data_IF_578977026682
#
_entry.id   IF_578977026682
#
_cell.length_a   1.000
_cell.length_b   1.000
_cell.length_c   1.000
_cell.angle_alpha   90.00
_cell.angle_beta   90.00
_cell.angle_gamma   90.00
#
_symmetry.space_group_name_H-M   'P 1'
#
loop_
_entity.id
_entity.type
_entity.pdbx_description
1 polymer ?
#
# COMPACT_ATOMS: atom_id res chain seq x y z
N UNK A 1 -8.41 70.85 67.94
CA UNK A 1 -9.00 70.41 67.64
C UNK A 1 -9.11 69.38 66.54
N UNK A 2 -8.23 68.34 66.75
CA UNK A 2 -8.00 67.45 65.99
C UNK A 2 -9.21 66.63 65.39
N UNK A 3 -9.15 67.14 63.39
CA UNK A 3 -10.03 65.96 62.87
C UNK A 3 -9.59 65.48 62.09
N UNK A 4 -8.47 64.82 62.22
CA UNK A 4 -8.12 63.57 61.58
C UNK A 4 -8.60 62.90 60.43
N UNK A 5 -9.02 62.93 59.93
CA UNK A 5 -9.69 61.80 59.00
C UNK A 5 -8.96 60.80 59.01
N UNK A 6 -9.79 59.66 59.39
CA UNK A 6 -9.01 57.88 59.27
C UNK A 6 -10.52 57.16 59.00
N UNK A 7 -10.85 57.03 57.36
CA UNK A 7 -12.15 55.57 57.31
C UNK A 7 -10.93 54.79 57.69
N UNK A 8 -12.24 53.35 58.26
CA UNK A 8 -11.05 52.22 58.05
C UNK A 8 -10.37 51.95 57.45
N UNK A 9 -9.17 51.43 57.67
CA UNK A 9 -8.17 51.20 56.66
C UNK A 9 -8.30 49.19 56.50
N UNK A 10 -8.60 48.58 55.65
CA UNK A 10 -8.27 47.52 55.33
C UNK A 10 -7.70 47.52 54.01
N UNK A 11 -6.78 46.52 54.20
CA UNK A 11 -6.31 46.00 53.02
C UNK A 11 -5.83 44.37 52.67
N UNK A 12 -5.79 43.90 51.76
CA UNK A 12 -5.81 42.27 51.74
C UNK A 12 -3.73 42.42 51.47
N UNK A 13 -3.69 41.07 52.27
CA UNK A 13 -2.41 40.91 52.45
C UNK A 13 -2.31 39.68 51.57
N UNK A 14 -0.88 39.67 51.10
CA UNK A 14 -0.24 38.69 49.77
C UNK A 14 -0.75 38.67 48.90
N UNK A 15 -0.38 37.47 48.00
CA UNK A 15 -1.20 37.84 46.78
C UNK A 15 -2.56 37.58 47.04
N UNK A 16 -3.15 39.00 46.38
CA UNK A 16 -4.63 38.64 45.77
C UNK A 16 -5.31 37.70 44.77
N UNK A 17 -5.85 37.19 45.62
CA UNK A 17 -6.39 35.67 45.17
C UNK A 17 -6.68 35.41 43.48
N UNK A 18 -5.81 35.11 42.80
CA UNK A 18 -5.95 35.07 41.51
C UNK A 18 -6.66 34.05 40.41
N UNK A 19 -6.05 32.94 40.84
CA UNK A 19 -6.49 31.49 40.40
C UNK A 19 -6.81 30.66 41.78
N UNK A 20 -8.23 30.01 41.51
CA UNK A 20 -8.24 29.33 42.27
C UNK A 20 -9.00 27.93 41.66
N UNK A 21 -8.77 26.81 42.34
CA UNK A 21 -9.24 25.54 41.70
C UNK A 21 -10.87 25.38 42.24
N UNK A 22 -11.75 24.98 41.50
CA UNK A 22 -12.94 24.62 41.99
C UNK A 22 -12.84 23.67 42.77
N UNK A 23 -13.91 23.22 43.97
CA UNK A 23 -14.11 22.51 44.58
C UNK A 23 -13.00 22.23 45.70
N UNK A 24 -12.39 23.00 45.78
CA UNK A 24 -10.99 23.16 47.10
C UNK A 24 -11.16 24.57 47.72
N UNK A 25 -10.88 24.81 49.29
CA UNK A 25 -10.79 25.96 49.70
C UNK A 25 -10.41 26.56 49.61
N UNK A 26 -10.71 27.99 48.84
CA UNK A 26 -9.32 29.07 48.66
C UNK A 26 -9.73 30.01 49.75
N UNK A 27 -8.10 30.48 50.17
CA UNK A 27 -7.91 31.69 51.21
C UNK A 27 -7.37 32.50 50.99
N UNK A 28 -7.63 33.68 51.42
CA UNK A 28 -7.20 35.26 51.51
C UNK A 28 -6.88 35.57 52.93
N UNK A 29 -6.17 36.77 52.90
CA UNK A 29 -5.84 37.05 54.19
C UNK A 29 -6.39 39.16 54.13
N UNK A 30 -7.07 39.43 54.74
CA UNK A 30 -7.34 40.98 55.07
C UNK A 30 -6.21 41.31 56.20
N UNK A 31 -6.22 42.83 56.38
CA UNK A 31 -5.78 43.26 57.49
C UNK A 31 -6.58 44.22 58.24
N UNK A 32 -7.17 44.38 58.90
CA UNK A 32 -8.09 45.47 59.16
C UNK A 32 -8.18 45.64 61.39
N UNK A 33 -7.02 46.51 61.71
CA UNK A 33 -6.60 47.02 62.39
C UNK A 33 -7.40 47.43 63.53
N UNK A 34 -7.40 46.95 64.51
CA UNK A 34 -8.55 47.47 65.57
C UNK A 34 -9.83 47.22 65.73
N UNK A 35 -10.34 46.23 64.32
CA UNK A 35 -11.64 45.84 64.53
C UNK A 35 -11.69 44.09 65.26
N UNK A 36 -12.59 43.70 65.05
CA UNK A 36 -13.39 42.37 65.76
C UNK A 36 -13.59 42.05 64.15
N UNK A 37 -14.60 40.29 64.68
CA UNK A 37 -14.67 39.52 63.31
C UNK A 37 -16.24 40.35 63.22
N UNK A 38 -17.05 40.59 63.62
CA UNK A 38 -18.08 41.04 63.56
C UNK A 38 -18.77 42.36 62.78
N UNK A 39 -17.01 43.52 62.29
CA UNK A 39 -17.52 44.46 62.02
C UNK A 39 -16.99 43.68 59.99
N UNK A 40 -16.54 42.80 59.64
CA UNK A 40 -16.43 42.85 58.47
C UNK A 40 -17.84 41.81 58.23
N UNK A 41 -17.69 41.42 56.60
CA UNK A 41 -18.21 40.87 55.92
C UNK A 41 -18.40 40.68 54.65
N UNK A 42 -18.29 39.25 53.99
CA UNK A 42 -17.65 39.13 52.76
C UNK A 42 -18.63 38.00 52.15
N UNK A 43 -18.91 38.49 50.94
CA UNK A 43 -19.61 37.85 50.26
C UNK A 43 -19.62 37.02 48.67
N UNK A 44 -19.37 36.31 48.27
CA UNK A 44 -18.78 35.91 47.20
C UNK A 44 -20.08 35.30 46.35
N UNK A 45 -19.81 35.96 45.44
CA UNK A 45 -20.82 35.81 43.67
C UNK A 45 -20.42 35.32 42.78
N UNK A 46 -20.49 34.13 42.96
CA UNK A 46 -20.29 32.95 40.97
C UNK A 46 -20.60 33.80 40.33
N UNK A 47 -20.00 33.40 38.48
CA UNK A 47 -20.07 33.69 37.37
C UNK A 47 -21.78 33.51 37.45
N UNK A 48 -22.61 32.55 37.69
CA UNK A 48 -23.75 32.40 37.56
C UNK A 48 -25.18 33.35 38.61
N UNK A 49 -23.86 34.76 39.49
CA UNK A 49 -24.38 35.74 40.15
C UNK A 49 -24.90 34.48 41.10
N UNK A 50 -24.78 33.23 41.76
CA UNK A 50 -25.27 32.72 43.21
C UNK A 50 -24.39 33.17 44.15
N UNK A 51 -24.83 33.77 45.39
CA UNK A 51 -24.13 34.23 46.82
C UNK A 51 -23.23 32.57 46.37
N UNK A 52 -21.74 32.40 47.45
CA UNK A 52 -21.28 31.51 48.00
C UNK A 52 -21.14 31.66 49.62
N UNK A 53 -21.08 31.03 50.32
CA UNK A 53 -20.92 31.19 51.53
C UNK A 53 -19.18 31.52 51.69
N UNK A 54 -18.91 32.41 52.59
CA UNK A 54 -17.35 32.90 53.08
C UNK A 54 -17.55 32.83 54.57
N UNK A 55 -16.51 32.25 54.93
CA UNK A 55 -16.29 32.09 56.38
C UNK A 55 -15.03 32.81 56.92
N UNK A 56 -15.17 33.98 57.64
CA UNK A 56 -14.19 34.84 58.53
C UNK A 56 -13.61 33.85 59.87
N UNK A 57 -12.54 33.80 59.66
CA UNK A 57 -11.61 33.34 61.03
C UNK A 57 -10.64 34.42 61.67
N UNK A 58 -10.59 34.83 62.85
CA UNK A 58 -9.46 35.78 62.93
C UNK A 58 -8.08 34.35 63.23
N UNK A 59 -7.27 35.52 62.79
CA UNK A 59 -5.76 34.69 62.59
C UNK A 59 -5.06 34.74 64.41
N UNK A 60 -5.54 34.64 65.18
CA UNK A 60 -5.28 34.15 66.67
C UNK A 60 -4.86 35.72 67.36
N UNK A 61 -4.55 35.94 68.41
CA UNK A 61 -4.83 37.39 69.32
C UNK A 61 -3.10 38.35 69.18
N UNK A 62 -2.50 36.94 68.82
CA UNK A 62 -1.26 38.24 68.23
C UNK A 62 -0.88 38.78 66.74
N UNK A 63 -1.51 38.53 65.85
CA UNK A 63 -2.13 39.30 64.78
C UNK A 63 -2.50 40.57 64.54
N UNK A 64 -2.99 41.03 65.40
CA UNK A 64 -2.87 42.78 65.67
C UNK A 64 -4.55 42.96 64.09
N UNK A 65 -5.26 42.11 64.47
CA UNK A 65 -6.61 42.37 63.31
C UNK A 65 -6.25 41.78 61.95
N UNK A 66 -5.38 40.98 61.80
CA UNK A 66 -5.56 40.05 60.62
C UNK A 66 -6.81 38.83 60.83
N UNK A 67 -7.57 39.09 59.69
CA UNK A 67 -8.12 38.04 59.67
C UNK A 67 -8.27 37.03 58.27
N UNK A 68 -8.58 35.93 58.30
CA UNK A 68 -8.39 35.10 56.83
C UNK A 68 -10.13 34.52 56.63
N UNK A 69 -10.46 35.01 55.14
CA UNK A 69 -11.26 34.32 54.56
C UNK A 69 -11.33 32.96 53.70
N UNK A 70 -12.31 32.11 54.03
CA UNK A 70 -12.23 31.34 53.31
C UNK A 70 -13.57 31.13 52.33
N UNK A 71 -13.43 30.31 51.51
CA UNK A 71 -14.62 30.38 50.30
C UNK A 71 -14.68 28.85 49.58
N UNK A 72 -15.37 28.13 48.98
CA UNK A 72 -15.87 27.39 48.05
C UNK A 72 -15.99 27.09 46.89
N UNK A 73 -15.45 27.64 45.75
CA UNK A 73 -16.23 28.04 44.99
C UNK A 73 -16.38 26.53 43.46
N UNK A 74 -17.70 26.51 43.19
CA UNK A 74 -18.19 25.59 42.64
C UNK A 74 -18.54 25.51 40.90
N UNK A 75 -17.88 26.88 40.74
CA UNK A 75 -18.45 27.06 38.77
C UNK A 75 -16.93 27.46 38.85
N UNK A 76 -16.68 26.74 37.47
CA UNK A 76 -15.51 27.84 36.52
C UNK A 76 -15.72 29.30 36.24
N UNK A 77 -14.65 29.80 36.41
CA UNK A 77 -14.92 31.51 35.74
C UNK A 77 -14.79 32.44 36.86
N UNK A 78 -15.01 34.28 37.08
CA UNK A 78 -14.99 34.71 37.44
C UNK A 78 -16.10 35.11 38.59
N UNK A 79 -15.26 34.93 40.35
CA UNK A 79 -15.80 35.21 41.02
C UNK A 79 -15.77 36.18 41.89
N UNK A 80 -16.93 36.93 42.12
CA UNK A 80 -17.05 38.24 43.28
C UNK A 80 -16.92 38.47 44.18
N UNK A 81 -15.93 38.92 44.95
CA UNK A 81 -15.46 39.27 46.20
C UNK A 81 -15.99 40.57 46.49
N UNK A 82 -16.78 40.76 47.65
CA UNK A 82 -17.51 41.72 48.28
C UNK A 82 -16.87 42.03 49.27
N UNK A 83 -15.75 42.70 50.05
CA UNK A 83 -15.74 42.82 51.36
C UNK A 83 -16.07 44.14 51.84
N UNK A 84 -17.06 44.10 53.52
CA UNK A 84 -16.85 45.26 54.41
C UNK A 84 -16.48 45.13 55.31
N UNK A 85 -16.15 46.54 56.29
CA UNK A 85 -15.22 46.87 56.94
C UNK A 85 -16.05 47.70 58.04
N UNK A 86 -17.17 47.62 58.70
CA UNK A 86 -17.99 48.34 59.42
C UNK A 86 -18.95 49.28 58.57
N UNK A 87 -19.18 48.51 57.57
CA UNK A 87 -19.92 49.40 56.38
C UNK A 87 -19.26 49.60 54.92
N UNK A 88 -17.66 49.94 55.16
CA UNK A 88 -17.06 50.50 54.40
C UNK A 88 -16.37 49.31 53.40
N UNK A 89 -16.53 49.73 52.14
CA UNK A 89 -16.21 48.93 51.05
C UNK A 89 -14.45 48.77 50.84
N UNK A 90 -13.79 47.85 50.81
CA UNK A 90 -12.45 47.67 50.31
C UNK A 90 -11.86 48.56 49.41
N UNK A 91 -10.72 49.10 49.52
CA UNK A 91 -10.15 49.86 49.11
C UNK A 91 -9.46 49.42 47.89
N UNK A 92 -9.70 49.73 46.38
CA UNK A 92 -9.50 48.60 44.87
C UNK A 92 -10.71 47.95 44.49
N UNK A 93 -12.11 47.98 45.06
CA UNK A 93 -13.10 47.49 44.59
C UNK A 93 -12.88 45.77 45.38
N UNK A 94 -13.75 45.40 44.41
CA UNK A 94 -14.06 43.89 44.91
C UNK A 94 -13.29 43.09 44.13
N UNK A 95 -12.40 42.23 44.95
CA UNK A 95 -11.43 41.30 44.45
C UNK A 95 -12.08 40.22 43.55
N UNK A 96 -11.53 39.76 42.41
CA UNK A 96 -11.55 38.38 41.57
C UNK A 96 -10.82 37.47 41.39
N UNK A 97 -11.80 35.85 41.95
CA UNK A 97 -10.75 35.38 41.99
C UNK A 97 -11.52 34.49 41.12
N UNK A 98 -10.40 34.33 40.04
CA UNK A 98 -10.68 33.34 38.44
C UNK A 98 -10.92 31.69 39.00
N UNK A 99 -11.94 31.48 38.98
CA UNK A 99 -11.66 30.12 39.83
C UNK A 99 -11.56 28.78 38.03
N UNK A 100 -10.96 28.01 38.46
CA UNK A 100 -10.58 27.13 37.72
C UNK A 100 -10.49 25.32 37.71
N UNK A 101 -10.32 24.31 36.70
CA UNK A 101 -10.89 23.29 36.77
C UNK A 101 -10.09 22.34 35.47
N UNK A 102 -9.24 21.61 36.22
CA UNK A 102 -7.81 21.21 35.25
C UNK A 102 -8.72 19.72 34.98
N UNK A 103 -9.51 19.01 35.56
CA UNK A 103 -10.01 18.04 34.85
C UNK A 103 -11.11 18.61 33.64
N UNK A 104 -11.26 19.33 33.58
CA UNK A 104 -12.33 19.43 32.24
C UNK A 104 -11.28 20.03 31.24
N UNK A 105 -9.98 19.55 31.20
CA UNK A 105 -9.40 19.83 30.38
C UNK A 105 -9.28 18.48 29.35
N UNK A 106 -9.38 18.37 27.87
CA UNK A 106 -9.51 17.24 27.36
C UNK A 106 -8.65 16.97 26.37
N UNK A 107 -7.48 16.34 26.41
CA UNK A 107 -6.60 15.52 25.21
C UNK A 107 -7.38 14.81 24.52
N UNK A 108 -7.12 14.96 22.72
CA UNK A 108 -7.28 14.74 21.83
C UNK A 108 -6.39 12.89 22.10
N UNK A 109 -7.17 11.90 21.45
CA UNK A 109 -6.74 10.55 21.33
C UNK A 109 -5.42 10.24 20.56
N UNK A 110 -4.51 9.78 21.39
CA UNK A 110 -3.16 9.96 21.21
C UNK A 110 -2.34 8.76 20.22
N UNK A 111 -2.61 8.92 19.11
CA UNK A 111 -1.93 7.80 17.84
C UNK A 111 -0.28 7.63 18.46
N UNK A 112 0.00 6.35 17.86
CA UNK A 112 1.74 5.83 17.75
C UNK A 112 2.00 6.98 16.82
N UNK A 113 3.43 7.13 16.83
CA UNK A 113 4.02 7.98 15.77
C UNK A 113 5.20 7.04 15.31
N UNK A 114 6.12 7.89 14.32
CA UNK A 114 6.97 7.46 13.39
C UNK A 114 8.44 8.61 13.79
N UNK A 115 9.69 7.50 14.01
CA UNK A 115 10.75 8.69 14.49
C UNK A 115 10.97 9.56 12.93
N UNK A 116 11.51 10.74 13.28
CA UNK A 116 11.77 12.13 12.27
C UNK A 116 10.29 12.68 11.83
N UNK A 117 9.14 12.15 12.05
CA UNK A 117 8.02 12.44 11.82
C UNK A 117 6.92 13.71 12.60
N UNK A 118 6.40 14.78 12.11
CA UNK A 118 5.85 15.83 13.43
C UNK A 118 5.05 14.55 13.45
N UNK A 119 4.40 14.30 15.07
CA UNK A 119 3.37 14.01 15.76
C UNK A 119 2.75 15.09 16.41
N UNK A 120 1.33 14.70 16.06
CA UNK A 120 0.30 15.97 16.94
C UNK A 120 -0.61 15.62 17.45
N UNK A 121 -1.26 16.17 18.64
CA UNK A 121 -2.32 16.51 19.54
C UNK A 121 -3.22 17.61 19.83
N UNK A 122 -4.10 17.39 20.28
CA UNK A 122 -4.96 18.86 20.39
C UNK A 122 -5.33 18.29 21.64
N UNK A 123 -4.73 20.04 22.17
CA UNK A 123 -5.74 19.95 23.90
C UNK A 123 -6.61 21.21 23.81
N UNK A 124 -7.70 20.78 24.69
CA UNK A 124 -9.03 21.69 24.43
C UNK A 124 -9.27 22.01 26.22
N UNK A 125 -8.82 23.47 26.56
CA UNK A 125 -9.07 24.28 27.70
C UNK A 125 -10.16 25.14 27.55
N UNK A 126 -11.17 25.28 26.74
CA UNK A 126 -12.09 25.84 26.90
C UNK A 126 -12.99 25.92 27.69
N UNK A 127 -13.32 24.90 28.11
CA UNK A 127 -14.38 24.56 29.93
C UNK A 127 -13.20 24.64 31.13
N UNK A 128 -12.14 25.17 31.09
CA UNK A 128 -10.77 24.23 32.49
C UNK A 128 -10.72 26.33 32.62
N UNK A 129 -11.40 27.45 32.49
CA UNK A 129 -11.11 28.41 33.04
C UNK A 129 -9.88 29.03 32.70
N UNK A 130 -9.59 30.31 33.53
CA UNK A 130 -8.17 30.88 32.95
C UNK A 130 -6.75 30.30 33.77
N UNK A 131 -5.45 29.68 33.06
CA UNK A 131 -4.68 29.71 33.66
C UNK A 131 -3.95 29.42 32.48
N UNK A 132 -2.33 28.60 33.34
CA UNK A 132 -1.43 28.36 32.09
C UNK A 132 -1.39 26.90 32.25
N UNK A 133 -1.03 26.95 30.90
CA UNK A 133 -1.09 25.10 30.58
C UNK A 133 0.51 25.75 30.09
N UNK A 134 0.96 23.97 30.68
CA UNK A 134 2.57 23.37 30.54
C UNK A 134 2.11 22.57 29.69
N UNK A 135 3.25 22.04 29.43
CA UNK A 135 3.12 21.25 28.55
C UNK A 135 4.84 20.39 28.25
N UNK A 136 4.88 19.60 28.45
CA UNK A 136 6.17 18.50 28.50
C UNK A 136 6.55 17.37 28.05
N UNK A 137 7.21 16.82 26.98
CA UNK A 137 7.41 15.50 26.29
C UNK A 137 9.21 15.24 26.92
N UNK A 138 9.09 13.94 27.78
CA UNK A 138 9.90 13.56 28.36
C UNK A 138 10.78 14.60 28.93
N UNK A 139 10.06 15.11 29.91
CA UNK A 139 10.20 16.19 30.90
C UNK A 139 11.21 17.22 30.52
N UNK A 140 10.75 17.91 29.17
CA UNK A 140 11.59 18.15 28.09
C UNK A 140 12.48 18.75 27.30
N UNK A 141 13.08 16.88 27.78
CA UNK A 141 14.36 16.78 26.70
C UNK A 141 14.21 17.03 24.62
N UNK A 142 12.54 16.50 24.59
CA UNK A 142 12.05 16.40 23.43
C UNK A 142 11.06 17.65 23.28
N UNK A 143 11.88 19.12 22.25
CA UNK A 143 11.38 20.13 22.14
C UNK A 143 9.81 19.86 21.50
N UNK A 144 8.50 20.11 21.60
CA UNK A 144 7.27 20.56 21.39
C UNK A 144 7.10 21.76 20.94
N UNK A 145 6.21 21.94 19.87
CA UNK A 145 5.93 23.27 19.69
C UNK A 145 4.17 23.31 19.84
N UNK A 146 3.45 25.11 20.43
CA UNK A 146 1.96 24.68 20.89
C UNK A 146 1.57 25.87 19.77
N UNK A 147 0.67 25.56 18.81
CA UNK A 147 -0.03 26.82 18.18
C UNK A 147 -1.71 26.38 18.57
N UNK A 148 -1.65 27.76 19.10
CA UNK A 148 -3.07 28.29 19.42
C UNK A 148 -3.94 27.92 18.22
N UNK A 149 -4.93 27.39 17.95
CA UNK A 149 -5.78 27.44 17.08
C UNK A 149 -7.15 28.55 17.57
N UNK A 150 -7.37 28.50 18.98
CA UNK A 150 -8.35 29.86 19.87
C UNK A 150 -9.50 29.18 20.66
N UNK A 151 -10.39 29.96 20.79
CA UNK A 151 -11.21 29.95 21.85
C UNK A 151 -10.65 28.29 23.10
N UNK A 152 -9.62 28.66 23.84
CA UNK A 152 -8.95 27.95 25.05
C UNK A 152 -8.52 26.61 23.88
N UNK A 153 -7.86 26.61 22.82
CA UNK A 153 -7.63 25.22 21.92
C UNK A 153 -6.53 25.61 21.46
N UNK A 154 -5.81 24.20 21.79
CA UNK A 154 -4.54 24.10 21.06
C UNK A 154 -3.67 22.86 20.40
N UNK A 155 -3.07 23.13 19.20
CA UNK A 155 -2.16 22.12 18.60
C UNK A 155 -0.90 21.82 19.49
N UNK A 156 -0.27 20.43 19.61
CA UNK A 156 1.08 20.29 19.91
C UNK A 156 1.40 19.99 18.80
N UNK A 157 2.47 20.00 18.43
CA UNK A 157 3.19 18.87 17.89
C UNK A 157 4.96 18.37 18.36
N UNK A 158 5.67 17.70 18.18
CA UNK A 158 6.66 17.39 18.40
C UNK A 158 7.05 16.15 17.48
N UNK A 159 8.54 16.36 16.91
CA UNK A 159 9.14 15.39 16.17
C UNK A 159 10.35 14.55 17.12
N UNK A 160 10.08 13.28 17.28
CA UNK A 160 10.74 12.50 17.78
C UNK A 160 11.93 11.66 17.10
N UNK A 161 13.44 12.11 17.48
CA UNK A 161 13.99 11.39 16.98
C UNK A 161 14.91 9.97 17.44
N UNK A 162 14.29 9.25 17.92
CA UNK A 162 14.14 8.04 18.88
C UNK A 162 13.26 7.08 18.59
N UNK A 163 13.07 6.16 18.86
CA UNK A 163 11.79 4.48 18.73
C UNK A 163 12.20 4.40 20.40
N UNK A 164 12.32 5.36 21.46
CA UNK A 164 11.68 5.07 22.88
C UNK A 164 10.67 5.71 22.85
N UNK A 165 9.81 5.28 23.78
CA UNK A 165 8.12 5.33 24.47
C UNK A 165 8.65 6.65 25.29
N UNK A 166 7.67 7.99 24.66
CA UNK A 166 7.78 9.14 24.61
C UNK A 166 6.51 9.54 25.68
N UNK A 167 6.66 10.24 26.99
CA UNK A 167 6.05 10.94 27.74
C UNK A 167 5.95 11.97 28.11
N UNK A 168 4.41 11.85 28.16
CA UNK A 168 3.65 13.42 27.62
C UNK A 168 3.09 13.76 28.82
N UNK A 169 3.48 14.95 29.96
CA UNK A 169 3.23 15.36 30.77
C UNK A 169 2.54 16.89 30.23
N UNK A 170 0.85 16.86 30.88
CA UNK A 170 0.49 18.55 30.45
C UNK A 170 0.06 18.53 31.62
N UNK A 171 -0.19 19.95 32.28
CA UNK A 171 -0.12 20.40 34.16
C UNK A 171 -1.24 21.74 33.20
N UNK A 172 -1.49 21.79 34.30
CA UNK A 172 -2.81 23.30 34.24
C UNK A 172 -2.35 24.24 35.39
N UNK A 173 -1.90 25.06 35.99
CA UNK A 173 -2.16 26.21 37.17
C UNK A 173 -0.97 24.87 38.03
N UNK A 174 0.16 24.15 37.36
CA UNK A 174 0.87 23.50 38.25
C UNK A 174 -0.19 22.07 38.50
N UNK A 175 -1.37 21.83 38.26
CA UNK A 175 -1.92 20.52 38.81
C UNK A 175 -1.98 19.84 37.28
N UNK A 176 -1.44 18.72 37.52
CA UNK A 176 -1.47 17.77 36.43
C UNK A 176 -3.19 17.15 36.03
N UNK A 177 -3.24 17.33 34.19
CA UNK A 177 -4.25 16.75 33.62
C UNK A 177 -4.78 15.91 33.51
N UNK A 178 -6.38 15.26 33.74
CA UNK A 178 -6.51 14.12 33.86
C UNK A 178 -6.01 13.08 32.71
N UNK A 179 -5.72 12.38 33.10
CA UNK A 179 -5.34 11.02 31.95
C UNK A 179 -3.97 11.24 31.64
N UNK A 180 -2.97 12.12 32.28
CA UNK A 180 -1.62 12.61 32.13
C UNK A 180 -0.83 11.63 33.55
N UNK A 181 0.36 11.40 32.81
CA UNK A 181 1.18 11.02 31.65
C UNK A 181 0.70 10.24 30.25
N UNK A 182 0.52 10.84 29.32
CA UNK A 182 0.17 10.39 28.14
C UNK A 182 1.72 9.30 27.70
N UNK A 183 1.24 8.12 26.91
CA UNK A 183 2.45 7.17 26.89
C UNK A 183 2.07 7.26 25.05
N UNK A 184 3.30 7.54 24.58
CA UNK A 184 3.33 7.88 22.98
C UNK A 184 4.69 7.00 22.55
N UNK A 185 3.71 5.85 21.93
CA UNK A 185 4.65 4.57 21.02
C UNK A 185 5.35 5.25 19.99
N UNK A 186 6.70 5.54 20.13
CA UNK A 186 7.16 5.56 18.58
C UNK A 186 8.65 4.45 18.06
N UNK A 187 7.68 4.39 17.06
CA UNK A 187 8.05 3.53 15.73
C UNK A 187 9.60 3.68 14.80
N UNK A 188 10.12 3.18 14.72
CA UNK A 188 11.46 3.51 13.83
C UNK A 188 10.81 2.36 12.64
N UNK A 189 10.10 3.16 11.85
CA UNK A 189 9.79 2.43 10.18
C UNK A 189 10.64 2.37 9.12
N UNK A 190 11.92 3.21 9.16
CA UNK A 190 13.44 2.73 8.76
C UNK A 190 14.15 1.36 8.70
N UNK A 191 14.11 0.80 10.06
CA UNK A 191 13.91 -0.68 10.56
C UNK A 191 13.35 -1.60 9.29
N UNK A 192 11.83 -1.27 8.96
CA UNK A 192 10.73 -2.12 8.37
C UNK A 192 11.58 -2.27 6.76
N UNK A 193 11.91 -3.27 6.11
CA UNK A 193 12.56 -3.55 5.14
C UNK A 193 11.40 -4.15 4.56
N UNK A 194 11.15 -4.22 3.39
CA UNK A 194 10.19 -5.43 2.74
C UNK A 194 10.25 -4.88 1.27
N UNK A 195 10.77 -6.39 0.35
CA UNK A 195 11.67 -6.68 -0.83
C UNK A 195 9.83 -7.58 -1.33
N UNK A 196 8.98 -7.33 -2.04
CA UNK A 196 7.99 -7.90 -3.06
C UNK A 196 8.23 -7.58 -4.46
N UNK A 197 9.21 -7.60 -4.86
CA UNK A 197 9.35 -7.14 -6.32
C UNK A 197 9.42 -8.78 -7.32
N UNK A 198 9.66 -9.71 -6.64
CA UNK A 198 9.45 -11.02 -7.26
C UNK A 198 8.34 -11.28 -6.84
N UNK A 199 7.41 -11.40 -6.04
CA UNK A 199 5.32 -11.20 -6.40
C UNK A 199 4.78 -10.62 -7.30
N UNK A 200 5.82 -9.62 -8.15
CA UNK A 200 4.85 -8.78 -9.25
C UNK A 200 3.71 -10.14 -9.70
N UNK A 201 4.28 -11.29 -10.12
CA UNK A 201 3.79 -12.57 -11.54
C UNK A 201 4.15 -13.54 -9.96
N UNK A 202 2.71 -14.53 -9.72
CA UNK A 202 2.29 -15.58 -8.81
C UNK A 202 1.47 -16.45 -9.70
N UNK A 203 1.69 -17.80 -9.73
CA UNK A 203 0.84 -18.28 -10.24
C UNK A 203 0.31 -18.95 -9.61
N UNK A 204 -1.40 -19.14 -9.60
CA UNK A 204 -2.59 -19.36 -8.95
C UNK A 204 -2.09 -20.95 -7.66
N UNK A 205 -2.38 -21.13 -7.03
CA UNK A 205 -1.94 -22.19 -5.58
C UNK A 205 -1.05 -22.63 -6.03
N UNK A 206 0.22 -22.12 -5.91
CA UNK A 206 2.12 -22.04 -5.10
C UNK A 206 1.55 -21.01 -3.89
N UNK A 207 2.40 -21.57 -3.03
CA UNK A 207 3.01 -20.81 -2.22
C UNK A 207 3.67 -19.38 -2.47
N UNK A 208 3.10 -18.51 -2.43
CA UNK A 208 4.09 -17.02 -2.51
C UNK A 208 4.65 -16.67 -1.08
N UNK A 209 5.75 -16.06 -1.00
CA UNK A 209 6.33 -15.84 0.22
C UNK A 209 7.56 -14.99 0.15
N UNK A 210 7.18 -13.79 1.62
CA UNK A 210 8.33 -13.00 1.40
C UNK A 210 8.73 -12.46 2.95
N UNK A 211 10.24 -11.87 2.82
CA UNK A 211 10.27 -12.20 4.32
C UNK A 211 10.24 -10.08 4.73
N UNK A 212 10.23 -10.33 6.24
CA UNK A 212 10.77 -8.72 6.59
C UNK A 212 11.74 -8.66 8.00
N UNK A 213 12.62 -7.89 7.58
CA UNK A 213 13.24 -7.87 8.81
C UNK A 213 12.32 -6.52 9.95
N UNK A 214 12.86 -6.75 11.12
CA UNK A 214 12.21 -5.81 11.90
C UNK A 214 13.45 -5.43 13.21
N UNK A 215 13.05 -4.74 13.78
CA UNK A 215 14.09 -3.95 14.98
C UNK A 215 14.28 -5.14 16.38
N UNK A 216 14.75 -5.69 16.53
CA UNK A 216 14.62 -6.26 17.49
C UNK A 216 14.31 -5.89 19.63
N UNK A 217 14.55 -4.25 19.55
CA UNK A 217 14.37 -3.10 20.64
C UNK A 217 12.64 -3.34 21.27
N UNK A 218 11.79 -3.55 20.12
CA UNK A 218 10.34 -3.09 20.63
C UNK A 218 9.47 -4.40 20.90
N UNK A 219 8.14 -4.17 21.29
CA UNK A 219 6.97 -4.78 20.97
C UNK A 219 6.69 -4.94 19.84
N UNK A 220 7.27 -5.50 18.73
CA UNK A 220 7.04 -5.22 17.72
C UNK A 220 5.12 -6.00 17.02
N UNK A 221 4.23 -5.19 16.89
CA UNK A 221 2.93 -5.48 16.49
C UNK A 221 2.78 -5.63 14.72
N UNK A 222 3.26 -6.76 14.01
CA UNK A 222 3.14 -6.98 12.56
C UNK A 222 2.01 -7.71 12.18
N UNK A 223 1.11 -6.93 11.07
CA UNK A 223 0.10 -7.39 10.68
C UNK A 223 0.16 -7.48 9.24
N UNK A 224 -0.03 -8.14 8.18
CA UNK A 224 -0.10 -8.53 7.07
C UNK A 224 -1.07 -9.02 6.64
N UNK A 225 -2.10 -8.51 5.44
CA UNK A 225 -3.40 -8.95 5.01
C UNK A 225 -2.85 -9.12 3.53
N UNK A 226 -3.91 -10.03 3.14
CA UNK A 226 -3.45 -10.14 0.84
C UNK A 226 -4.93 -10.27 0.89
N UNK A 227 -5.44 -9.18 0.20
CA UNK A 227 -6.94 -9.12 -0.68
C UNK A 227 -6.72 -9.52 -1.88
N UNK A 228 -7.58 -10.59 -2.44
CA UNK A 228 -7.53 -11.03 -3.58
C UNK A 228 -8.49 -9.90 -4.27
N UNK A 229 -9.22 -10.51 -6.22
CA UNK A 229 -9.94 -9.92 -6.58
C UNK A 229 -11.50 -9.37 -5.48
N UNK A 230 -11.74 -10.84 -5.30
CA UNK A 230 -13.32 -10.91 -4.37
C UNK A 230 -13.14 -11.09 -2.96
N UNK A 231 -12.03 -11.52 -2.56
CA UNK A 231 -11.87 -12.01 -1.07
C UNK A 231 -10.33 -12.08 -0.49
N UNK A 232 -10.02 -11.76 0.93
CA UNK A 232 -8.96 -12.14 1.59
C UNK A 232 -8.60 -13.21 1.68
N UNK A 233 -7.43 -13.51 1.57
CA UNK A 233 -6.65 -14.44 1.54
C UNK A 233 -5.96 -14.73 3.07
N UNK A 234 -6.02 -16.03 3.48
CA UNK A 234 -5.18 -16.60 4.69
C UNK A 234 -3.68 -16.74 4.72
N UNK A 235 -3.46 -15.18 5.34
CA UNK A 235 -1.60 -15.35 5.12
C UNK A 235 -0.85 -16.20 6.92
N UNK A 236 -0.48 -17.11 6.34
CA UNK A 236 0.65 -17.41 7.34
C UNK A 236 1.81 -16.69 8.05
N UNK A 237 1.55 -16.49 8.68
CA UNK A 237 3.12 -15.22 9.05
C UNK A 237 4.15 -16.06 10.44
N UNK A 238 5.10 -16.37 10.26
CA UNK A 238 6.10 -17.42 10.76
C UNK A 238 7.32 -16.29 11.37
N UNK A 239 7.75 -16.54 11.99
CA UNK A 239 9.26 -16.32 12.39
C UNK A 239 8.80 -15.18 14.05
N UNK A 240 10.16 -14.48 14.04
CA UNK A 240 10.59 -13.71 15.47
C UNK A 240 11.10 -12.47 14.97
N UNK A 241 11.33 -11.61 16.15
CA UNK A 241 11.51 -10.41 16.08
C UNK A 241 13.42 -10.33 15.77
N UNK A 242 13.99 -11.80 16.15
CA UNK A 242 15.74 -11.55 15.94
C UNK A 242 15.91 -12.09 14.67
N UNK A 243 14.86 -13.13 13.90
CA UNK A 243 15.12 -13.42 12.55
C UNK A 243 14.38 -13.10 11.75
N UNK A 244 13.39 -12.15 11.75
CA UNK A 244 12.45 -11.38 11.00
C UNK A 244 11.32 -12.07 10.68
N UNK A 245 10.06 -12.14 10.21
CA UNK A 245 9.25 -12.28 10.14
C UNK A 245 9.25 -13.14 8.64
N UNK A 246 8.51 -14.29 7.97
CA UNK A 246 7.96 -14.99 7.38
C UNK A 246 6.76 -14.76 6.83
N UNK A 247 6.01 -14.51 5.74
CA UNK A 247 4.70 -14.22 5.84
C UNK A 247 4.62 -15.28 4.24
N UNK A 248 3.27 -16.10 4.21
CA UNK A 248 3.37 -16.88 3.55
C UNK A 248 1.42 -17.01 2.69
N UNK A 249 1.34 -16.74 1.59
CA UNK A 249 0.10 -17.14 1.25
C UNK A 249 -0.08 -17.64 -0.02
N UNK A 250 -1.02 -18.65 -0.63
CA UNK A 250 -1.21 -19.25 -1.75
C UNK A 250 -2.92 -18.63 -2.37
N UNK A 251 -2.86 -17.80 -3.73
CA UNK A 251 -3.28 -17.26 -3.84
C UNK A 251 -4.43 -18.12 -4.98
N UNK A 252 -5.96 -18.44 -4.25
CA UNK A 252 -6.99 -19.00 -5.13
C UNK A 252 -7.65 -18.52 -6.24
N UNK A 253 -7.36 -17.47 -6.65
CA UNK A 253 -8.13 -16.51 -8.18
C UNK A 253 -6.68 -15.64 -9.12
N UNK A 254 -7.39 -15.56 -10.25
CA UNK A 254 -6.97 -15.07 -11.09
C UNK A 254 -6.98 -13.64 -10.87
N UNK A 255 -5.69 -12.87 -10.76
CA UNK A 255 -6.31 -11.38 -10.91
C UNK A 255 -5.15 -10.74 -10.22
N UNK A 256 -5.57 -9.12 -9.82
CA UNK A 256 -4.80 -8.36 -9.04
C UNK A 256 -5.19 -8.94 -7.20
N UNK A 257 -4.01 -8.90 -6.80
CA UNK A 257 -4.08 -9.23 -5.65
C UNK A 257 -3.18 -8.25 -4.87
N UNK A 258 -3.55 -7.18 -3.54
CA UNK A 258 -3.37 -6.05 -2.85
C UNK A 258 -2.73 -6.68 -1.65
N UNK A 259 -0.80 -6.52 -1.19
CA UNK A 259 -0.28 -7.30 0.01
C UNK A 259 -0.46 -6.09 0.33
N UNK A 260 -0.81 -5.78 1.78
CA UNK A 260 -0.16 -4.57 2.97
C UNK A 260 0.51 -4.98 4.22
N UNK A 261 0.95 -4.82 4.58
CA UNK A 261 2.03 -4.84 5.54
C UNK A 261 1.85 -3.33 6.32
N UNK A 262 1.44 -3.54 7.84
CA UNK A 262 1.25 -2.90 8.84
C UNK A 262 2.37 -3.67 10.37
N UNK A 263 2.77 -2.07 10.60
CA UNK A 263 3.76 -2.40 12.01
C UNK A 263 3.94 -1.20 12.51
N UNK A 264 3.25 -1.23 14.26
CA UNK A 264 2.77 -0.79 15.12
C UNK A 264 2.01 0.12 14.51
N UNK A 265 0.63 -0.59 13.58
CA UNK A 265 -0.61 0.55 13.50
C UNK A 265 0.11 1.45 12.27
N UNK A 266 0.91 1.12 11.36
CA UNK A 266 1.83 2.30 10.56
C UNK A 266 1.99 1.56 9.21
N UNK A 267 1.50 1.77 8.07
CA UNK A 267 1.74 0.91 6.93
C UNK A 267 3.25 1.13 6.29
N UNK A 268 4.09 -0.10 6.18
CA UNK A 268 5.48 0.18 5.89
C UNK A 268 5.17 0.25 4.14
N UNK A 269 6.53 0.85 4.17
CA UNK A 269 6.87 1.67 2.67
C UNK A 269 7.25 0.25 2.04
N UNK A 270 5.88 0.72 0.52
CA UNK A 270 6.23 -0.30 -0.59
C UNK A 270 5.01 -0.79 -0.71
N UNK A 271 3.83 -0.96 0.55
CA UNK A 271 2.44 -1.43 0.65
C UNK A 271 1.74 -0.23 0.79
N UNK A 272 0.23 -0.93 -0.17
CA UNK A 272 0.16 -1.63 -0.90
C UNK A 272 0.84 -2.19 -2.16
N UNK A 273 1.04 -3.27 -1.90
CA UNK A 273 1.84 -4.00 -3.04
C UNK A 273 0.95 -4.93 -3.77
N UNK A 274 0.74 -4.08 -5.36
CA UNK A 274 -0.22 -5.30 -6.06
C UNK A 274 0.67 -6.10 -7.27
N UNK A 275 0.48 -7.41 -5.98
CA UNK A 275 0.79 -9.16 -7.07
C UNK A 275 -0.50 -8.79 -8.24
N UNK A 276 0.17 -9.76 -9.60
CA UNK A 276 -0.30 -10.50 -10.39
C UNK A 276 -0.52 -11.66 -10.32
N UNK A 277 -1.83 -12.33 -10.06
CA UNK A 277 -1.70 -14.03 -9.88
C UNK A 277 -2.67 -14.19 -11.24
N UNK A 278 -1.61 -15.08 -11.88
CA UNK A 278 -1.71 -16.31 -13.53
C UNK A 278 -2.00 -17.87 -13.48
N UNK A 279 -3.13 -18.20 -14.32
CA UNK A 279 -3.36 -19.49 -14.50
C UNK A 279 -2.89 -19.87 -15.77
N UNK A 280 -1.95 -20.62 -16.13
CA UNK A 280 -1.17 -21.29 -17.70
C UNK A 280 -2.67 -22.14 -18.25
N UNK A 281 -3.24 -22.60 -17.25
CA UNK A 281 -4.22 -24.03 -17.58
C UNK A 281 -5.68 -23.09 -18.23
N UNK A 282 -5.78 -21.69 -17.77
CA UNK A 282 -7.10 -21.20 -18.49
C UNK A 282 -6.58 -20.81 -19.62
N UNK A 283 -5.26 -20.82 -20.37
CA UNK A 283 -4.82 -20.86 -21.84
C UNK A 283 -5.52 -21.78 -22.48
N UNK A 284 -6.74 -21.15 -23.52
CA UNK A 284 -7.21 -22.43 -24.55
C UNK A 284 -6.41 -22.53 -25.46
N UNK A 285 -6.40 -23.76 -26.39
CA UNK A 285 -6.22 -23.06 -27.52
C UNK A 285 -7.10 -24.27 -28.65
N UNK A 286 -7.47 -23.40 -29.90
CA UNK A 286 -8.69 -23.61 -30.19
C UNK A 286 -8.06 -25.02 -31.16
N UNK A 287 -8.62 -25.62 -31.92
CA UNK A 287 -9.08 -27.10 -32.51
C UNK A 287 -7.37 -26.54 -33.84
N UNK A 288 -6.47 -27.20 -33.93
CA UNK A 288 -5.46 -27.37 -35.14
C UNK A 288 -5.91 -28.29 -35.70
N UNK A 289 -6.12 -27.47 -37.21
CA UNK A 289 -6.93 -28.32 -38.33
C UNK A 289 -5.89 -29.16 -38.89
N UNK A 290 -6.13 -30.34 -39.57
CA UNK A 290 -4.71 -30.78 -41.16
C UNK A 290 -4.51 -29.97 -42.02
N UNK A 291 -3.16 -29.52 -41.94
CA UNK A 291 -2.81 -28.52 -42.78
C UNK A 291 -2.48 -28.99 -44.63
N UNK A 292 -2.20 -28.40 -45.44
CA UNK A 292 -1.52 -28.53 -46.61
C UNK A 292 -0.47 -27.53 -47.09
N UNK A 293 0.71 -28.15 -47.39
CA UNK A 293 2.12 -27.48 -47.65
C UNK A 293 1.52 -26.10 -48.72
N UNK A 294 2.62 -25.31 -48.30
CA UNK A 294 1.85 -23.87 -49.13
C UNK A 294 0.88 -23.15 -48.81
N UNK A 295 -0.51 -24.04 -48.25
CA UNK A 295 -1.32 -22.90 -47.71
C UNK A 295 -1.33 -22.49 -46.28
N UNK A 296 -1.93 -21.53 -45.83
CA UNK A 296 -1.97 -21.29 -44.29
C UNK A 296 -2.69 -21.74 -43.71
N UNK A 297 -2.40 -22.29 -42.51
CA UNK A 297 -2.60 -22.95 -41.38
C UNK A 297 -2.80 -21.75 -40.14
N UNK A 298 -4.36 -21.81 -40.01
CA UNK A 298 -4.57 -20.86 -38.40
C UNK A 298 -5.35 -21.83 -37.08
N UNK A 299 -5.12 -21.35 -36.07
CA UNK A 299 -5.90 -21.72 -35.33
C UNK A 299 -5.81 -20.57 -33.68
N UNK A 300 -6.74 -21.00 -33.31
CA UNK A 300 -7.13 -19.74 -32.12
C UNK A 300 -6.64 -19.97 -31.26
N UNK A 301 -6.07 -18.88 -30.26
CA UNK A 301 -5.52 -18.95 -28.55
C UNK A 301 -6.25 -18.13 -27.66
N UNK A 302 -7.13 -18.64 -26.75
CA UNK A 302 -7.59 -17.82 -25.52
C UNK A 302 -7.14 -17.81 -24.53
N UNK A 303 -6.22 -16.63 -24.03
CA UNK A 303 -5.77 -16.31 -22.46
C UNK A 303 -6.43 -15.56 -21.80
N UNK A 304 -7.74 -15.09 -21.87
CA UNK A 304 -8.92 -14.23 -21.75
C UNK A 304 -9.05 -13.88 -20.23
N UNK A 305 -8.92 -15.76 -19.44
CA UNK A 305 -9.21 -16.58 -18.11
C UNK A 305 -7.37 -17.09 -17.54
N UNK A 306 -6.81 -16.44 -18.38
CA UNK A 306 -5.13 -16.81 -17.12
C UNK A 306 -4.75 -15.46 -16.87
N UNK A 307 -5.07 -14.47 -16.85
CA UNK A 307 -4.45 -13.81 -16.58
C UNK A 307 -3.52 -12.62 -17.03
N UNK A 308 -2.58 -11.80 -16.34
CA UNK A 308 -2.15 -11.18 -16.68
C UNK A 308 -0.28 -11.92 -17.00
N UNK A 309 0.05 -11.73 -18.64
CA UNK A 309 1.43 -13.07 -18.68
C UNK A 309 1.80 -12.58 -19.88
N UNK A 310 2.69 -12.86 -20.23
CA UNK A 310 3.92 -13.33 -21.88
C UNK A 310 2.96 -14.77 -22.57
N UNK A 311 2.55 -14.49 -23.42
CA UNK A 311 2.24 -16.21 -24.07
C UNK A 311 3.43 -15.91 -25.23
N UNK A 312 4.57 -16.92 -25.26
CA UNK A 312 5.37 -17.15 -26.20
C UNK A 312 4.54 -19.08 -27.30
N UNK A 313 5.12 -18.52 -28.70
CA UNK A 313 4.11 -19.28 -29.56
C UNK A 313 5.16 -19.78 -30.02
N UNK A 314 5.98 -21.29 -30.62
CA UNK A 314 6.81 -21.66 -31.31
C UNK A 314 6.41 -22.75 -32.14
N UNK A 315 6.67 -22.31 -33.49
CA UNK A 315 6.21 -23.73 -34.50
C UNK A 315 7.45 -24.16 -35.23
N UNK A 316 7.18 -25.20 -34.91
CA UNK A 316 8.67 -26.16 -35.52
C UNK A 316 8.73 -27.54 -36.50
N UNK A 317 9.63 -27.67 -37.46
CA UNK A 317 9.50 -29.07 -38.16
C UNK A 317 10.87 -29.41 -38.43
N UNK A 318 11.05 -30.52 -38.00
CA UNK A 318 12.35 -31.37 -37.76
C UNK A 318 13.50 -31.10 -36.81
N UNK A 319 13.25 -29.29 -35.61
CA UNK A 319 13.70 -28.81 -35.13
C UNK A 319 14.11 -27.42 -35.68
N UNK A 320 13.59 -26.93 -36.82
CA UNK A 320 13.68 -25.65 -37.70
C UNK A 320 12.44 -25.23 -37.61
N UNK A 321 12.44 -23.78 -36.88
CA UNK A 321 11.46 -22.94 -36.57
C UNK A 321 11.06 -22.21 -37.62
N UNK A 322 9.17 -22.55 -37.69
CA UNK A 322 8.87 -21.89 -38.93
C UNK A 322 8.48 -20.40 -38.37
N UNK A 323 8.53 -19.35 -39.48
CA UNK A 323 7.83 -18.14 -39.46
C UNK A 323 5.96 -18.48 -38.70
N UNK A 324 6.11 -17.50 -38.15
CA UNK A 324 4.37 -17.40 -37.46
C UNK A 324 3.78 -15.98 -37.48
N UNK A 325 2.39 -16.01 -37.84
CA UNK A 325 1.90 -14.31 -37.56
C UNK A 325 0.94 -14.81 -36.21
N UNK A 326 1.32 -13.39 -35.56
CA UNK A 326 -0.22 -13.52 -35.18
C UNK A 326 -1.09 -12.50 -34.74
N UNK A 327 -1.94 -12.58 -34.79
CA UNK A 327 -2.90 -11.47 -34.99
C UNK A 327 -3.91 -11.46 -33.66
N UNK A 328 -4.14 -10.33 -33.07
CA UNK A 328 -4.45 -10.56 -31.99
C UNK A 328 -6.42 -9.22 -31.97
N UNK A 329 -7.06 -10.09 -31.04
CA UNK A 329 -8.58 -9.94 -31.70
C UNK A 329 -8.97 -9.60 -30.19
N UNK A 330 -7.90 -9.06 -29.40
CA UNK A 330 -8.41 -7.75 -27.84
C UNK A 330 -8.90 -9.06 -27.28
N UNK A 331 -8.64 -8.65 -25.42
CA UNK A 331 -9.21 -9.26 -24.69
C UNK A 331 -8.66 -10.74 -24.33
N UNK A 332 -7.41 -10.61 -24.99
CA UNK A 332 -6.40 -11.48 -24.64
C UNK A 332 -6.85 -12.69 -25.53
N UNK A 333 -7.35 -12.18 -26.79
CA UNK A 333 -7.39 -13.70 -27.91
C UNK A 333 -6.86 -13.26 -28.92
N UNK A 334 -6.09 -14.30 -29.72
CA UNK A 334 -5.37 -14.33 -30.68
C UNK A 334 -5.84 -15.51 -31.74
N UNK A 335 -5.49 -15.50 -32.92
CA UNK A 335 -5.03 -15.79 -33.97
C UNK A 335 -4.04 -16.02 -34.26
N UNK A 336 -3.13 -17.39 -34.61
CA UNK A 336 -1.90 -17.73 -34.79
C UNK A 336 -2.14 -18.91 -36.53
N UNK A 337 -1.34 -18.12 -37.34
CA UNK A 337 -0.92 -18.66 -38.62
C UNK A 337 0.07 -18.70 -39.34
N UNK A 338 0.48 -20.13 -39.59
CA UNK A 338 1.44 -19.89 -40.71
C UNK A 338 1.82 -20.68 -41.32
N UNK A 339 2.63 -21.07 -43.00
CA UNK A 339 2.71 -21.67 -43.92
C UNK A 339 3.93 -22.46 -43.86
N UNK A 340 3.51 -24.09 -43.50
CA UNK A 340 3.57 -25.36 -43.68
C UNK A 340 4.71 -25.28 -44.92
N UNK A 341 6.16 -25.50 -44.78
CA UNK A 341 6.76 -25.99 -46.64
C UNK A 341 6.90 -27.38 -46.53
N UNK A 342 6.93 -28.04 -45.87
CA UNK A 342 7.40 -29.72 -45.92
C UNK A 342 5.92 -30.83 -45.18
N UNK A 343 5.55 -31.52 -45.73
CA UNK A 343 4.62 -32.67 -45.68
C UNK A 343 4.53 -33.55 -44.85
N UNK A 344 4.72 -32.98 -43.16
CA UNK A 344 4.80 -33.52 -41.71
C UNK A 344 4.39 -32.95 -40.77
N UNK A 345 4.50 -33.51 -39.70
CA UNK A 345 3.55 -33.16 -38.38
C UNK A 345 4.61 -31.98 -37.96
N UNK A 346 3.75 -30.70 -37.76
CA UNK A 346 4.64 -29.41 -37.02
C UNK A 346 4.41 -29.84 -35.52
N UNK A 347 5.09 -29.33 -34.85
CA UNK A 347 5.29 -29.33 -33.02
C UNK A 347 4.82 -27.70 -32.89
N UNK A 348 4.13 -27.12 -32.37
CA UNK A 348 3.27 -26.66 -32.02
C UNK A 348 3.67 -26.22 -30.28
N UNK A 349 4.41 -25.48 -29.92
CA UNK A 349 5.20 -25.42 -28.45
C UNK A 349 4.46 -23.75 -28.35
N UNK A 350 3.51 -23.96 -27.10
CA UNK A 350 2.96 -22.53 -26.40
C UNK A 350 2.76 -22.88 -24.78
N UNK A 351 3.91 -22.03 -24.55
CA UNK A 351 3.53 -21.69 -23.09
C UNK A 351 3.21 -20.15 -22.60
N UNK A 352 2.71 -19.89 -21.11
CA UNK A 352 2.39 -18.69 -20.94
C UNK A 352 3.34 -18.75 -19.31
N UNK A 353 3.76 -17.38 -19.50
CA UNK A 353 4.87 -16.73 -18.33
C UNK A 353 6.14 -17.81 -17.99
N UNK A 354 6.64 -18.83 -19.07
CA UNK A 354 7.38 -19.86 -19.11
C UNK A 354 6.96 -21.18 -18.23
N UNK A 355 5.43 -21.44 -18.27
CA UNK A 355 4.95 -22.53 -18.22
C UNK A 355 4.19 -23.01 -19.70
N UNK A 356 4.09 -24.33 -20.02
CA UNK A 356 3.40 -25.14 -21.00
C UNK A 356 1.86 -25.15 -20.40
N UNK A 357 1.01 -24.59 -21.61
CA UNK A 357 0.04 -24.74 -21.60
C UNK A 357 -1.15 -25.90 -21.50
N UNK A 358 -2.12 -25.99 -21.09
CA UNK A 358 -2.84 -27.81 -21.54
C UNK A 358 -2.56 -27.99 -22.40
N UNK A 359 -2.31 -29.58 -22.99
CA UNK A 359 -1.99 -30.14 -24.32
C UNK A 359 -0.70 -29.39 -25.25
N UNK A 360 -0.08 -28.48 -24.91
CA UNK A 360 1.27 -28.12 -25.34
C UNK A 360 2.55 -29.06 -25.13
N UNK A 361 3.21 -29.59 -25.70
CA UNK A 361 2.92 -29.45 -27.46
C UNK A 361 2.16 -30.01 -28.26
N UNK A 362 1.45 -29.02 -29.31
CA UNK A 362 0.23 -29.83 -30.12
C UNK A 362 0.96 -30.09 -31.43
N UNK A 363 0.23 -31.22 -32.28
CA UNK A 363 0.74 -31.56 -33.30
C UNK A 363 -0.24 -31.31 -34.45
N UNK A 364 -0.14 -29.99 -35.38
CA UNK A 364 -0.22 -29.81 -36.49
C UNK A 364 -0.11 -31.02 -37.74
N UNK A 365 -0.94 -32.13 -38.40
CA UNK A 365 -0.90 -32.67 -39.59
C UNK A 365 -0.71 -32.06 -40.77
N UNK A 366 0.53 -32.08 -41.46
CA UNK A 366 0.50 -31.74 -43.12
C UNK A 366 0.57 -32.52 -44.15
N UNK A 367 0.25 -32.48 -44.72
CA UNK A 367 0.11 -33.25 -46.34
C UNK A 367 0.46 -32.29 -47.22
N UNK A 368 0.98 -32.90 -48.03
CA UNK A 368 1.37 -32.41 -49.17
C UNK A 368 0.32 -32.92 -50.79
N UNK A 369 -0.52 -32.04 -51.53
CA UNK A 369 -1.00 -32.60 -52.78
C UNK A 369 -0.42 -31.86 -53.94
N UNK A 370 0.93 -31.47 -54.16
CA UNK A 370 1.59 -31.42 -54.93
C UNK A 370 2.48 -32.51 -55.73
N UNK A 371 2.94 -32.34 -56.80
CA UNK A 371 3.55 -33.16 -58.10
C UNK A 371 4.91 -32.86 -57.02
N UNK A 372 5.68 -33.74 -56.45
CA UNK A 372 6.94 -33.89 -56.14
C UNK A 372 8.02 -33.93 -57.33
N UNK A 373 8.97 -33.55 -57.25
CA UNK A 373 10.33 -33.62 -58.25
C UNK A 373 11.20 -33.78 -57.38
N UNK A 374 11.70 -35.21 -57.79
CA UNK A 374 13.28 -35.63 -57.09
C UNK A 374 14.27 -36.30 -57.48
N UNK A 375 15.47 -36.09 -57.65
CA UNK A 375 16.26 -36.81 -58.68
C UNK A 375 18.07 -36.37 -58.95
N UNK A 376 18.75 -37.09 -58.36
CA UNK A 376 19.92 -36.50 -59.16
C UNK A 376 20.56 -36.10 -60.04
N UNK A 377 19.63 -36.33 -61.22
CA UNK A 377 19.49 -35.73 -62.33
C UNK A 377 19.46 -34.18 -62.36
N UNK A 378 18.09 -33.80 -61.43
CA UNK A 378 17.91 -32.51 -61.55
C UNK A 378 18.98 -31.44 -61.13
N UNK A 379 20.18 -32.21 -60.41
CA UNK A 379 21.37 -31.59 -60.31
C UNK A 379 22.55 -31.30 -61.20
N UNK A 380 22.86 -32.98 -61.33
CA UNK A 380 23.65 -32.91 -62.31
C UNK A 380 23.16 -34.37 -63.49
N UNK A 381 23.53 -34.22 -64.21
CA UNK A 381 23.57 -35.36 -65.38
C UNK A 381 24.94 -35.83 -66.20
N UNK A 382 24.82 -36.63 -66.75
CA UNK A 382 26.06 -37.20 -67.09
C UNK A 382 25.71 -37.24 -68.99
N UNK A 383 27.01 -36.40 -69.73
CA UNK A 383 26.37 -36.24 -71.49
C UNK A 383 26.69 -37.64 -71.71
N UNK A 384 25.32 -38.00 -72.75
CA UNK A 384 25.87 -39.30 -73.52
C UNK A 384 24.81 -40.61 -72.72
N UNK A 385 24.24 -40.27 -71.23
CA UNK A 385 24.34 -41.21 -70.47
C UNK A 385 22.81 -40.96 -69.80
N UNK A 386 21.58 -41.85 -70.41
CA UNK A 386 20.58 -41.99 -69.68
C UNK A 386 20.17 -41.69 -68.02
N UNK A 387 19.97 -40.31 -67.96
CA UNK A 387 19.40 -40.32 -66.31
C UNK A 387 18.11 -39.88 -65.91
N UNK A 388 17.52 -39.93 -65.14
CA UNK A 388 16.17 -39.79 -64.23
C UNK A 388 15.74 -38.96 -63.54
N UNK A 389 14.89 -38.71 -63.51
CA UNK A 389 14.08 -38.25 -62.03
C UNK A 389 12.79 -38.45 -61.93
N UNK A 390 12.41 -38.47 -60.70
CA UNK A 390 11.18 -39.19 -60.08
C UNK A 390 9.98 -38.23 -59.61
N UNK A 391 8.55 -38.16 -60.41
CA UNK A 391 7.42 -37.09 -60.14
C UNK A 391 6.48 -37.70 -59.21
N UNK A 392 6.59 -38.21 -57.74
CA UNK A 392 5.82 -38.33 -56.71
C UNK A 392 4.45 -37.76 -56.60
N UNK A 393 3.71 -38.03 -56.07
CA UNK A 393 2.08 -37.48 -55.71
C UNK A 393 1.34 -36.53 -56.71
N UNK A 394 1.93 -37.03 -57.76
CA UNK A 394 0.09 -36.97 -59.23
C UNK A 394 -1.00 -37.30 -58.51
N UNK A 395 -1.85 -36.43 -58.60
CA UNK A 395 -2.82 -36.96 -58.04
C UNK A 395 -3.50 -37.89 -59.52
N UNK A 396 -4.45 -38.94 -59.11
CA UNK A 396 -4.62 -39.89 -59.64
C UNK A 396 -5.35 -39.72 -61.00
N UNK A 397 -4.68 -38.93 -62.08
CA UNK A 397 -4.86 -38.37 -63.21
C UNK A 397 -3.56 -39.68 -64.50
N UNK A 398 -4.56 -39.77 -65.58
CA UNK A 398 -3.86 -40.57 -66.17
C UNK A 398 -2.62 -40.16 -66.50
N UNK A 399 -1.56 -41.42 -67.30
CA UNK A 399 -0.18 -40.59 -67.88
C UNK A 399 -0.34 -39.46 -68.97
N UNK A 400 -1.29 -39.96 -69.95
CA UNK A 400 -2.08 -38.09 -70.47
C UNK A 400 -1.52 -36.79 -70.29
N UNK A 401 -1.96 -37.01 -69.04
CA UNK A 401 -2.19 -35.43 -67.97
C UNK A 401 -0.52 -34.80 -67.90
N UNK A 402 0.80 -35.75 -67.69
CA UNK A 402 2.00 -35.76 -67.61
C UNK A 402 2.99 -34.69 -68.58
N UNK A 403 3.22 -33.62 -68.76
CA UNK A 403 3.91 -33.18 -69.46
C UNK A 403 5.35 -32.59 -69.12
N UNK A 404 6.34 -33.32 -69.63
CA UNK A 404 7.94 -33.44 -69.78
C UNK A 404 8.64 -32.21 -70.80
N UNK A 405 8.98 -31.39 -70.34
CA UNK A 405 9.87 -30.78 -71.87
C UNK A 405 10.87 -30.41 -70.79
N UNK A 406 12.24 -31.07 -71.78
CA UNK A 406 13.96 -31.36 -71.45
C UNK A 406 14.31 -30.20 -72.67
N UNK A 407 14.69 -29.10 -72.32
CA UNK A 407 15.54 -28.48 -73.44
C UNK A 407 16.93 -28.08 -73.21
N UNK A 408 17.85 -28.33 -73.86
CA UNK A 408 18.95 -28.06 -74.22
C UNK A 408 19.79 -26.75 -74.02
N UNK A 409 20.69 -26.47 -73.72
CA UNK A 409 21.29 -25.37 -73.67
C UNK A 409 21.20 -24.24 -74.97
N UNK A 410 21.21 -25.07 -76.26
CA UNK A 410 20.97 -24.44 -77.59
C UNK A 410 19.42 -24.18 -78.33
N UNK A 411 18.69 -24.64 -76.81
CA UNK A 411 17.53 -24.19 -77.18
C UNK A 411 16.93 -25.66 -78.28
N UNK A 412 17.05 -26.42 -78.34
CA UNK A 412 16.86 -28.02 -78.77
C UNK A 412 15.69 -28.84 -77.86
N UNK A 413 14.84 -29.07 -77.77
CA UNK A 413 13.79 -30.16 -77.21
C UNK A 413 14.81 -31.50 -77.15
N UNK A 414 15.21 -32.05 -75.73
CA UNK A 414 15.56 -33.29 -75.85
C UNK A 414 14.56 -34.35 -75.57
N UNK A 415 14.31 -35.86 -76.22
CA UNK A 415 13.06 -36.47 -75.94
C UNK A 415 13.57 -36.94 -74.17
N UNK A 416 12.35 -36.86 -73.89
CA UNK A 416 12.22 -37.96 -72.54
C UNK A 416 10.64 -38.34 -72.37
N UNK A 417 11.20 -39.82 -71.92
CA UNK A 417 10.26 -40.81 -71.57
C UNK A 417 9.79 -40.78 -70.34
N UNK A 418 8.13 -40.42 -70.51
CA UNK A 418 7.81 -41.25 -68.91
C UNK A 418 7.31 -41.94 -68.50
N UNK A 419 7.62 -42.74 -67.51
CA UNK A 419 7.10 -44.14 -67.33
C UNK A 419 6.72 -44.10 -65.92
N UNK A 420 5.25 -44.52 -65.69
CA UNK A 420 4.46 -45.23 -64.77
C UNK A 420 5.07 -46.22 -63.54
N UNK A 421 5.56 -45.69 -62.42
CA UNK A 421 6.39 -46.89 -61.29
C UNK A 421 5.12 -47.15 -60.25
N UNK A 422 3.62 -46.89 -60.40
CA UNK A 422 3.08 -46.71 -59.28
C UNK A 422 2.72 -45.74 -58.25
N UNK A 423 1.58 -46.21 -57.55
CA UNK A 423 1.49 -45.05 -56.54
C UNK A 423 1.33 -43.81 -56.57
N UNK A 424 0.66 -43.28 -57.41
CA UNK A 424 1.40 -42.03 -57.79
C UNK A 424 1.89 -41.53 -58.02
N UNK A 425 3.51 -42.63 -58.73
CA UNK A 425 4.49 -42.05 -58.79
C UNK A 425 4.96 -42.47 -60.53
N UNK A 426 5.66 -40.96 -61.12
CA UNK A 426 6.15 -41.55 -62.53
C UNK A 426 7.74 -41.18 -62.61
N UNK A 427 8.43 -41.93 -63.09
CA UNK A 427 9.69 -41.33 -63.94
C UNK A 427 9.91 -41.04 -65.15
N UNK A 428 10.48 -40.06 -64.94
CA UNK A 428 11.05 -39.32 -66.34
C UNK A 428 12.56 -39.86 -66.13
N UNK A 429 12.88 -40.70 -67.77
CA UNK A 429 14.57 -40.34 -68.52
C UNK A 429 14.40 -39.78 -69.59
N UNK A 430 15.87 -39.55 -70.01
CA UNK A 430 16.22 -38.13 -70.58
C UNK A 430 17.79 -38.59 -71.08
N UNK A 431 18.52 -37.99 -71.79
CA UNK A 431 20.10 -38.31 -72.29
C UNK A 431 20.32 -36.79 -72.88
N UNK A 432 21.18 -36.22 -71.88
CA UNK A 432 21.58 -34.73 -72.43
C UNK A 432 22.98 -35.52 -73.67
N UNK A 433 23.26 -34.40 -74.43
CA UNK A 433 23.76 -34.80 -75.70
C UNK A 433 24.57 -33.60 -75.68
N UNK A 434 24.50 -32.38 -75.26
CA UNK A 434 25.64 -31.41 -74.72
C UNK A 434 25.88 -31.16 -73.72
N UNK A 435 26.95 -30.01 -73.36
CA UNK A 435 27.11 -29.55 -71.68
C UNK A 435 26.66 -28.66 -71.79
N UNK A 436 26.04 -28.51 -70.69
CA UNK A 436 25.62 -27.37 -69.78
C UNK A 436 24.33 -27.06 -69.13
N UNK A 437 23.73 -25.91 -68.87
CA UNK A 437 22.17 -26.13 -68.02
C UNK A 437 21.03 -26.29 -69.26
N UNK A 438 20.67 -26.85 -68.68
CA UNK A 438 19.52 -28.18 -69.59
C UNK A 438 18.20 -27.57 -68.50
N UNK A 439 17.13 -27.24 -69.24
CA UNK A 439 15.87 -26.79 -68.61
C UNK A 439 14.74 -27.70 -68.34
N UNK A 440 14.18 -27.96 -67.47
CA UNK A 440 13.66 -29.52 -67.27
C UNK A 440 11.75 -28.37 -66.90
#
# INVERSE_FOLDING_TARGET
>A
MTGSGLGPKMSVIGESVRLVPVNQTSVFQISALGFHREDIQATVTSPSKRPLPAHIYPEGPASGGIFRIEFLPHEVGSHVIDVTLAGDKLQGGPLIAKAYNAALIKVSEVTSGIVGQPCQFKVDASDAGEGQLEISVNEGEVPNHVTVIGGGKCLVSFTPQHSKPHIIDIKFNGETVEGCPLLYSISDMSRVQVNLGHLQLIPIQESASFHMNVDSNTSAQLSVSVTGPTLEIPVKVTGNVHDGFTAEFSPQEVGAHNICVDYNGHPVYGTPFSAKVYDARKVHVGSIPQGHVGNTLQFSVDASQAGEGNLEITISARGTNIPTQVHSHGNAKFSVSFVPIEPLDHVISIQFNKEHVPGSPFIAPVVGDFPLVTGAALSAAPVNTTSHFTLSNVAPANLDDVEVNVEAPNGQSIPAQVKDVGGSNFRIEFTPKIVGEHKI
#
